data_IF_125244899359
#
_entry.id   IF_125244899359
#
_cell.length_a   1.000
_cell.length_b   1.000
_cell.length_c   1.000
_cell.angle_alpha   90.00
_cell.angle_beta   90.00
_cell.angle_gamma   90.00
#
_symmetry.space_group_name_H-M   'P 1'
#
loop_
_entity.id
_entity.type
_entity.pdbx_description
1 polymer ?
#
# COMPACT_ATOMS: atom_id res chain seq x y z
N UNK A 1 -62.46 -13.22 36.53
CA UNK A 1 -60.77 -13.73 37.11
C UNK A 1 -60.10 -13.55 36.16
N UNK A 2 -59.43 -12.97 35.70
CA UNK A 2 -57.85 -12.56 34.99
C UNK A 2 -56.85 -13.40 35.64
N UNK A 3 -55.76 -14.43 35.13
CA UNK A 3 -54.82 -14.88 35.23
C UNK A 3 -53.60 -14.16 34.57
N UNK A 4 -52.99 -13.42 35.18
CA UNK A 4 -51.33 -12.97 34.82
C UNK A 4 -50.53 -14.17 34.54
N UNK A 5 -50.15 -14.66 33.51
CA UNK A 5 -48.98 -15.36 33.84
C UNK A 5 -47.41 -14.66 33.47
N UNK A 6 -46.83 -14.63 34.34
CA UNK A 6 -45.40 -14.09 34.44
C UNK A 6 -44.40 -14.72 33.35
N UNK A 7 -44.21 -14.20 32.07
CA UNK A 7 -43.30 -14.49 30.95
C UNK A 7 -41.99 -14.49 32.27
N UNK A 8 -40.99 -15.24 32.54
CA UNK A 8 -39.80 -15.33 32.62
C UNK A 8 -38.87 -14.97 31.76
N UNK A 9 -38.40 -14.55 31.25
CA UNK A 9 -37.38 -14.33 30.74
C UNK A 9 -36.03 -14.62 31.20
N UNK A 10 -35.65 -16.34 30.77
CA UNK A 10 -34.27 -16.66 31.67
C UNK A 10 -33.14 -15.84 31.06
N UNK A 11 -32.53 -14.95 31.43
CA UNK A 11 -31.49 -14.45 30.85
C UNK A 11 -30.46 -15.04 31.49
N UNK A 12 -29.67 -16.39 30.97
CA UNK A 12 -28.49 -17.09 31.72
C UNK A 12 -27.80 -16.41 31.74
N UNK A 13 -26.86 -15.72 32.55
CA UNK A 13 -25.49 -15.31 32.38
C UNK A 13 -24.58 -16.01 31.96
N UNK A 14 -23.51 -15.45 31.34
CA UNK A 14 -22.46 -15.76 30.82
C UNK A 14 -21.92 -16.37 32.33
N UNK A 15 -20.60 -17.18 32.35
CA UNK A 15 -19.62 -17.48 33.43
C UNK A 15 -18.64 -16.99 33.00
N UNK A 16 -17.97 -16.32 34.01
CA UNK A 16 -16.38 -15.60 34.25
C UNK A 16 -15.95 -16.62 33.74
N UNK A 17 -15.69 -17.89 34.25
CA UNK A 17 -14.48 -19.06 33.95
C UNK A 17 -14.97 -18.83 32.07
N UNK A 18 -15.83 -18.68 31.43
CA UNK A 18 -15.94 -18.76 30.44
C UNK A 18 -14.88 -18.09 29.31
N UNK A 19 -15.04 -17.10 30.11
CA UNK A 19 -14.93 -15.51 29.58
C UNK A 19 -13.10 -15.35 29.80
N UNK A 20 -12.53 -16.11 31.03
CA UNK A 20 -11.39 -16.80 31.15
C UNK A 20 -10.55 -17.82 30.11
N UNK A 21 -11.54 -19.11 29.53
CA UNK A 21 -10.48 -19.96 28.90
C UNK A 21 -10.67 -18.90 27.00
N UNK A 22 -11.74 -18.35 27.23
CA UNK A 22 -11.73 -17.66 25.81
C UNK A 22 -10.79 -16.83 25.41
N UNK A 23 -10.41 -15.86 26.73
CA UNK A 23 -8.84 -14.81 26.49
C UNK A 23 -7.81 -15.68 26.26
N UNK A 24 -7.28 -17.15 27.09
CA UNK A 24 -6.28 -18.13 27.48
C UNK A 24 -6.36 -18.79 25.76
N UNK A 25 -7.44 -19.17 25.17
CA UNK A 25 -7.32 -19.84 23.68
C UNK A 25 -7.13 -18.09 22.34
N UNK A 26 -8.04 -17.55 22.98
CA UNK A 26 -7.60 -16.27 21.77
C UNK A 26 -6.03 -15.92 21.73
N UNK A 27 -5.61 -15.84 22.94
CA UNK A 27 -4.03 -15.40 23.05
C UNK A 27 -3.03 -16.27 22.36
N UNK A 28 -3.01 -17.85 22.02
CA UNK A 28 -2.66 -18.33 21.41
C UNK A 28 -2.81 -18.31 19.90
N UNK A 29 -3.94 -18.39 19.25
CA UNK A 29 -4.74 -18.04 18.01
C UNK A 29 -3.57 -16.64 17.71
N UNK A 30 -3.98 -15.59 18.05
CA UNK A 30 -3.28 -14.13 18.10
C UNK A 30 -1.87 -14.37 17.48
N UNK A 31 -1.09 -15.01 18.34
CA UNK A 31 0.20 -15.26 18.60
C UNK A 31 1.02 -15.91 17.01
N UNK A 32 -0.18 -16.82 16.72
CA UNK A 32 0.65 -17.20 15.34
C UNK A 32 0.09 -16.56 13.89
N UNK A 33 -1.03 -15.95 14.35
CA UNK A 33 -1.37 -14.77 12.85
C UNK A 33 -0.72 -13.65 12.75
N UNK A 34 -0.15 -12.95 13.84
CA UNK A 34 0.47 -11.51 13.95
C UNK A 34 1.96 -11.44 12.93
N UNK A 35 2.67 -12.37 13.88
CA UNK A 35 3.90 -12.45 12.56
C UNK A 35 4.10 -12.80 11.49
N UNK A 36 3.17 -13.24 10.77
CA UNK A 36 3.25 -13.51 9.35
C UNK A 36 3.00 -12.25 8.66
N UNK A 37 2.08 -11.16 9.19
CA UNK A 37 1.63 -9.94 8.57
C UNK A 37 3.27 -9.16 8.85
N UNK A 38 3.66 -9.21 9.27
CA UNK A 38 4.87 -7.95 9.07
C UNK A 38 5.95 -8.25 7.86
N UNK A 39 5.63 -9.43 8.01
CA UNK A 39 6.48 -9.57 6.21
C UNK A 39 6.10 -9.60 4.80
N UNK A 40 4.93 -10.12 5.55
CA UNK A 40 4.06 -10.04 3.99
C UNK A 40 4.07 -8.26 3.88
N UNK A 41 3.62 -7.24 4.82
CA UNK A 41 3.62 -5.79 4.27
C UNK A 41 4.92 -5.55 3.61
N UNK A 42 5.87 -5.83 3.89
CA UNK A 42 6.88 -5.52 3.25
C UNK A 42 6.91 -6.01 1.65
N UNK A 43 6.53 -6.94 1.62
CA UNK A 43 6.49 -7.71 -0.07
C UNK A 43 5.32 -7.28 -0.72
N UNK A 44 4.88 -6.60 -0.28
CA UNK A 44 2.99 -5.83 -1.26
C UNK A 44 3.82 -4.74 -1.19
N UNK A 45 4.19 -3.73 -0.37
CA UNK A 45 5.26 -2.40 -0.27
C UNK A 45 6.30 -2.68 -1.53
N UNK A 46 7.33 -3.63 -1.54
CA UNK A 46 7.89 -3.90 -2.93
C UNK A 46 7.42 -4.38 -3.90
N UNK A 47 6.13 -4.86 -4.21
CA UNK A 47 5.26 -5.20 -5.17
C UNK A 47 4.72 -4.27 -5.73
N UNK A 48 4.12 -3.63 -4.79
CA UNK A 48 3.61 -2.10 -5.28
C UNK A 48 4.28 -0.88 -6.18
N UNK A 49 5.83 -0.85 -5.45
CA UNK A 49 6.41 0.09 -6.02
C UNK A 49 7.15 -0.50 -7.06
N UNK A 50 7.27 -1.69 -7.53
CA UNK A 50 8.14 -2.42 -8.52
C UNK A 50 6.95 -1.73 -9.79
N UNK A 51 5.54 -2.30 -9.38
CA UNK A 51 4.48 -1.59 -10.50
C UNK A 51 4.21 -0.41 -11.10
N UNK A 52 4.41 0.41 -9.52
CA UNK A 52 4.48 1.72 -9.88
C UNK A 52 5.71 2.01 -10.94
N UNK A 53 6.67 1.94 -10.87
CA UNK A 53 7.77 2.08 -11.26
C UNK A 53 7.85 1.64 -12.44
N UNK A 54 7.09 0.52 -13.20
CA UNK A 54 6.86 0.30 -14.46
C UNK A 54 5.69 0.92 -15.09
N UNK A 55 4.60 1.05 -14.49
CA UNK A 55 3.91 1.96 -15.02
C UNK A 55 4.16 3.73 -15.77
N UNK A 56 5.60 3.82 -14.95
CA UNK A 56 6.07 5.46 -14.80
C UNK A 56 6.92 5.09 -15.92
N UNK A 57 7.67 4.24 -16.05
CA UNK A 57 8.57 3.90 -17.22
C UNK A 57 7.58 3.70 -18.40
N UNK A 58 7.01 3.23 -18.42
CA UNK A 58 6.25 2.91 -19.37
C UNK A 58 5.49 4.36 -20.14
N UNK A 59 5.31 4.99 -19.38
CA UNK A 59 5.06 6.52 -19.49
C UNK A 59 6.00 7.22 -20.29
N UNK A 60 7.06 7.25 -19.33
CA UNK A 60 8.51 7.82 -20.18
C UNK A 60 8.85 7.64 -21.51
N UNK A 61 8.72 6.26 -21.66
CA UNK A 61 8.62 5.76 -23.26
C UNK A 61 7.77 6.11 -24.04
N UNK A 62 6.36 6.03 -23.94
CA UNK A 62 5.55 6.76 -24.59
C UNK A 62 5.60 8.42 -24.83
N UNK A 63 6.21 9.00 -23.64
CA UNK A 63 6.48 10.64 -23.83
C UNK A 63 7.78 10.85 -24.74
N UNK A 64 8.89 9.44 -24.88
CA UNK A 64 9.80 10.08 -25.50
C UNK A 64 9.44 9.16 -27.33
N UNK A 65 8.64 8.41 -27.34
CA UNK A 65 8.25 8.01 -28.58
C UNK A 65 7.31 8.79 -29.41
N UNK A 66 6.51 9.98 -28.18
CA UNK A 66 5.64 11.19 -29.16
C UNK A 66 6.55 12.32 -29.17
N UNK A 67 8.37 12.22 -29.01
CA UNK A 67 8.93 13.54 -28.89
C UNK A 67 9.03 13.93 -30.38
N UNK A 68 8.83 14.95 -31.10
CA UNK A 68 8.56 15.37 -32.60
C UNK A 68 9.84 15.90 -32.69
N UNK A 69 11.18 15.95 -31.87
CA UNK A 69 12.77 15.88 -32.44
C UNK A 69 12.95 14.63 -32.84
N UNK A 70 12.44 13.32 -32.43
CA UNK A 70 13.11 12.19 -32.91
C UNK A 70 14.14 11.58 -31.77
N UNK A 71 14.94 12.37 -30.88
CA UNK A 71 15.79 11.83 -29.95
C UNK A 71 15.99 11.11 -28.91
N UNK A 72 14.47 10.94 -28.72
CA UNK A 72 14.18 9.73 -27.59
C UNK A 72 14.19 10.90 -26.09
N UNK A 73 14.53 12.20 -26.20
CA UNK A 73 14.17 13.32 -25.15
C UNK A 73 13.17 12.89 -24.19
N UNK A 74 14.09 12.26 -22.65
CA UNK A 74 13.28 12.22 -21.49
C UNK A 74 13.01 13.29 -21.20
N UNK A 75 11.61 13.22 -20.31
CA UNK A 75 10.81 14.68 -19.85
C UNK A 75 11.64 15.23 -18.88
N UNK A 76 11.93 16.32 -18.99
CA UNK A 76 12.74 16.75 -17.80
C UNK A 76 11.95 16.98 -16.88
N UNK A 77 10.77 17.22 -16.44
CA UNK A 77 10.08 16.30 -14.95
C UNK A 77 8.95 15.12 -14.95
N UNK A 78 8.86 14.74 -13.72
CA UNK A 78 7.44 13.76 -14.14
C UNK A 78 6.60 14.51 -14.60
N UNK A 79 6.22 15.53 -14.14
CA UNK A 79 4.89 16.23 -14.38
C UNK A 79 4.37 16.39 -15.20
N UNK A 80 5.40 16.50 -16.33
CA UNK A 80 4.92 16.77 -17.79
C UNK A 80 4.45 14.93 -18.13
N UNK A 81 4.49 14.16 -17.69
CA UNK A 81 3.29 13.24 -18.15
C UNK A 81 2.41 13.05 -18.11
N UNK A 82 1.23 14.14 -16.81
CA UNK A 82 0.38 14.37 -16.47
C UNK A 82 -0.32 15.29 -17.26
N UNK A 83 -1.35 15.31 -17.87
CA UNK A 83 -2.41 14.14 -17.78
C UNK A 83 -2.23 13.46 -18.62
N UNK A 84 -1.40 13.31 -19.83
CA UNK A 84 -1.71 12.81 -21.03
C UNK A 84 -1.07 11.52 -21.39
N UNK A 85 0.17 10.97 -20.48
CA UNK A 85 0.71 9.58 -20.32
C UNK A 85 -0.15 9.31 -18.86
N UNK A 86 0.46 10.17 -17.96
CA UNK A 86 -0.24 9.69 -16.64
C UNK A 86 -1.22 9.84 -16.30
N UNK A 87 -2.82 9.47 -15.64
CA UNK A 87 -3.50 10.00 -15.10
C UNK A 87 -3.03 10.64 -13.85
N UNK A 88 -3.99 11.85 -13.26
CA UNK A 88 -4.08 13.05 -12.50
C UNK A 88 -3.94 12.08 -11.17
N UNK A 89 -4.88 11.18 -11.22
CA UNK A 89 -5.15 10.38 -9.77
C UNK A 89 -4.01 9.48 -9.28
N UNK A 90 -2.92 9.53 -10.43
CA UNK A 90 -1.97 8.65 -10.14
C UNK A 90 -0.96 9.07 -8.18
N UNK A 91 -0.98 8.25 -7.84
CA UNK A 91 0.07 8.71 -6.93
C UNK A 91 1.65 8.30 -6.63
N UNK A 92 1.93 9.52 -6.90
CA UNK A 92 3.25 9.58 -6.41
C UNK A 92 4.00 8.86 -5.81
N UNK A 93 3.86 8.81 -4.41
CA UNK A 93 4.03 8.50 -3.33
C UNK A 93 4.11 6.18 -3.25
N UNK A 94 5.37 6.00 -2.76
CA UNK A 94 6.06 4.70 -2.79
C UNK A 94 5.21 4.23 -1.51
N UNK A 95 4.75 3.51 -1.58
CA UNK A 95 4.16 2.62 -0.27
C UNK A 95 4.75 2.13 0.47
N UNK A 96 6.41 1.83 0.12
CA UNK A 96 7.78 1.30 0.71
C UNK A 96 8.54 2.06 1.33
N UNK A 97 8.29 3.73 1.24
CA UNK A 97 9.37 4.75 2.02
C UNK A 97 9.13 4.34 3.21
N UNK A 98 10.68 4.70 4.11
CA UNK A 98 10.71 4.52 5.55
C UNK A 98 9.57 5.84 5.98
N UNK A 99 8.70 5.18 7.00
CA UNK A 99 8.10 6.49 7.76
C UNK A 99 8.94 6.97 8.29
N UNK A 100 9.46 8.52 8.18
CA UNK A 100 9.96 9.38 8.62
C UNK A 100 11.17 9.97 7.59
N UNK A 101 11.41 9.34 5.92
CA UNK A 101 12.15 10.32 5.56
C UNK A 101 10.82 11.52 4.79
N UNK A 102 12.19 12.71 4.29
CA UNK A 102 11.49 13.39 3.56
C UNK A 102 10.75 13.71 2.21
N UNK A 103 11.87 12.32 1.64
CA UNK A 103 10.82 12.21 -0.26
C UNK A 103 10.97 10.73 0.04
N UNK A 104 9.54 10.47 0.16
CA UNK A 104 8.75 9.29 -0.35
C UNK A 104 7.89 9.35 -1.61
N UNK A 105 8.50 10.46 -2.19
CA UNK A 105 7.80 10.79 -4.00
C UNK A 105 8.89 10.12 -4.90
N UNK A 106 8.37 9.23 -6.26
CA UNK A 106 9.42 9.04 -7.44
C UNK A 106 10.14 10.29 -7.84
N UNK A 107 8.34 11.49 -7.77
CA UNK A 107 9.10 12.60 -8.60
C UNK A 107 10.75 13.13 -8.08
N UNK A 108 10.99 12.54 -6.99
CA UNK A 108 12.42 13.55 -6.38
C UNK A 108 13.34 12.23 -6.48
N UNK A 109 13.37 11.13 -7.00
CA UNK A 109 14.04 10.27 -7.55
C UNK A 109 14.03 9.90 -9.01
N UNK A 110 13.95 10.63 -9.51
CA UNK A 110 14.09 10.69 -11.47
C UNK A 110 15.48 11.78 -11.41
N UNK A 111 15.94 10.61 -12.95
CA UNK A 111 17.03 11.52 -13.34
C UNK A 111 16.67 11.82 -14.90
N UNK A 112 16.44 13.30 -15.08
CA UNK A 112 16.18 13.77 -16.07
C UNK A 112 17.20 13.79 -17.37
N UNK A 113 18.73 13.07 -17.34
CA UNK A 113 19.64 12.94 -18.08
C UNK A 113 19.40 11.69 -18.92
N UNK A 114 19.33 10.54 -17.84
CA UNK A 114 18.68 9.06 -18.51
C UNK A 114 17.71 8.42 -18.67
N UNK A 115 16.62 9.38 -18.19
CA UNK A 115 14.99 9.12 -17.83
C UNK A 115 14.77 8.10 -17.07
N UNK A 116 15.69 7.77 -15.66
CA UNK A 116 15.46 6.55 -14.86
C UNK A 116 14.47 6.95 -13.82
N UNK A 117 13.73 6.55 -13.12
CA UNK A 117 12.89 6.64 -11.90
C UNK A 117 13.58 5.40 -11.08
N UNK A 118 13.65 5.80 -9.97
CA UNK A 118 14.45 4.91 -8.81
C UNK A 118 13.24 5.16 -7.78
N UNK A 119 12.98 4.30 -6.90
CA UNK A 119 12.22 3.96 -5.68
C UNK A 119 12.98 4.54 -4.59
N UNK A 120 12.58 5.64 -3.83
CA UNK A 120 12.53 6.34 -2.19
C UNK A 120 13.94 5.21 -1.48
N UNK A 121 13.20 3.73 -1.66
CA UNK A 121 14.05 2.78 -0.71
C UNK A 121 14.21 1.79 -1.64
N UNK A 122 16.01 1.98 -1.69
CA UNK A 122 16.60 0.85 -2.38
C UNK A 122 16.46 -0.49 -2.59
N UNK A 123 16.21 -0.74 -1.47
CA UNK A 123 15.35 -2.46 -1.50
C UNK A 123 14.65 -2.92 -2.53
N UNK A 124 13.96 -1.87 -2.39
CA UNK A 124 12.92 -2.15 -3.86
C UNK A 124 13.57 -1.63 -5.11
N UNK A 125 14.51 -1.22 -5.35
CA UNK A 125 15.18 -1.17 -6.86
C UNK A 125 15.01 -2.37 -7.41
N UNK A 126 15.10 -2.16 -8.78
CA UNK A 126 15.35 -3.81 -9.44
C UNK A 126 16.77 -3.64 -9.78
#
# INVERSE_FOLDING_TARGET
>A
MRVVRKAGSGQKGFTVIELMITMLIMSILVSIVVMPMIMAKNKVQQAACKANLRTIDAAIMSYEADDPTGNGTSPANLNDLVPDYIKSTFSWQCPGGPMGLTSTDYRDNYDSATGNVSCPRASHNL
#
